data_IF_201266436260
#
_entry.id   IF_201266436260
#
_cell.length_a   1.000
_cell.length_b   1.000
_cell.length_c   1.000
_cell.angle_alpha   90.00
_cell.angle_beta   90.00
_cell.angle_gamma   90.00
#
_symmetry.space_group_name_H-M   'P 1'
#
loop_
_entity.id
_entity.type
_entity.pdbx_description
1 polymer ?
#
# COMPACT_ATOMS: atom_id res chain seq x y z
N UNK A 1 -4.69 11.10 -14.25
CA UNK A 1 -4.88 10.41 -14.91
C UNK A 1 -4.08 9.05 -13.89
N UNK A 2 -3.09 9.04 -13.07
CA UNK A 2 -2.51 8.12 -12.32
C UNK A 2 -3.83 7.84 -11.36
N UNK A 3 -4.70 8.15 -10.57
CA UNK A 3 -5.64 8.12 -9.58
C UNK A 3 -6.45 6.70 -10.43
N UNK A 4 -7.08 7.24 -11.36
CA UNK A 4 -7.78 6.07 -12.38
C UNK A 4 -6.93 5.76 -12.37
N UNK A 5 -5.86 4.96 -13.30
CA UNK A 5 -5.42 4.12 -13.58
C UNK A 5 -5.03 3.30 -12.63
N UNK A 6 -4.87 3.70 -11.66
CA UNK A 6 -4.40 2.76 -10.51
C UNK A 6 -5.34 2.20 -9.61
N UNK A 7 -6.56 2.86 -9.56
CA UNK A 7 -7.88 2.12 -8.85
C UNK A 7 -8.85 1.58 -10.05
N UNK A 8 -8.74 1.59 -10.79
CA UNK A 8 -8.64 0.59 -12.30
C UNK A 8 -8.10 -0.42 -12.18
N UNK A 9 -6.53 -0.52 -11.93
CA UNK A 9 -5.93 -2.12 -11.74
C UNK A 9 -5.90 -2.50 -10.46
N UNK A 10 -6.31 -2.03 -9.56
CA UNK A 10 -6.54 -2.72 -8.52
C UNK A 10 -8.10 -3.13 -8.06
N UNK A 11 -9.32 -2.31 -8.68
CA UNK A 11 -10.21 -2.90 -9.05
C UNK A 11 -10.33 -4.39 -10.10
N UNK A 12 -9.68 -4.19 -11.00
CA UNK A 12 -9.45 -5.49 -11.90
C UNK A 12 -8.40 -6.69 -11.20
N UNK A 13 -8.04 -6.38 -10.65
CA UNK A 13 -7.04 -7.25 -10.00
C UNK A 13 -7.92 -8.06 -8.67
N UNK A 14 -8.47 -7.21 -7.93
CA UNK A 14 -9.78 -8.08 -7.04
C UNK A 14 -10.78 -8.55 -7.82
N UNK A 15 -11.68 -8.31 -8.66
CA UNK A 15 -12.10 -8.62 -9.53
C UNK A 15 -11.53 -9.90 -10.07
N UNK A 16 -11.05 -10.39 -10.60
CA UNK A 16 -10.22 -11.33 -11.55
C UNK A 16 -9.86 -12.48 -10.20
N UNK A 17 -9.14 -11.92 -9.36
CA UNK A 17 -8.99 -13.07 -8.10
C UNK A 17 -9.82 -13.40 -7.50
N UNK A 18 -10.48 -12.70 -6.87
CA UNK A 18 -12.09 -12.62 -6.40
C UNK A 18 -12.49 -13.68 -6.73
N UNK A 19 -12.92 -13.45 -7.79
CA UNK A 19 -14.48 -14.38 -8.50
C UNK A 19 -13.67 -15.30 -9.00
N UNK A 20 -12.13 -15.84 -9.06
CA UNK A 20 -11.54 -17.15 -9.27
C UNK A 20 -11.26 -18.09 -8.13
N UNK A 21 -11.32 -16.73 -6.54
CA UNK A 21 -10.90 -17.74 -5.63
C UNK A 21 -12.53 -18.34 -5.24
N UNK A 22 -13.90 -17.90 -5.34
CA UNK A 22 -14.95 -18.19 -5.13
C UNK A 22 -15.32 -19.12 -6.25
N UNK A 23 -15.05 -19.13 -7.14
CA UNK A 23 -14.75 -20.61 -8.14
C UNK A 23 -14.43 -21.65 -7.56
N UNK A 24 -13.38 -21.41 -6.91
CA UNK A 24 -12.39 -22.59 -6.32
C UNK A 24 -13.25 -23.43 -5.06
N UNK A 25 -13.55 -22.35 -3.94
CA UNK A 25 -14.86 -22.67 -3.44
C UNK A 25 -16.15 -23.08 -3.74
N UNK A 26 -17.22 -22.98 -4.48
CA UNK A 26 -17.92 -23.44 -5.58
C UNK A 26 -17.91 -25.03 -6.09
N UNK A 27 -16.28 -24.98 -6.88
CA UNK A 27 -16.46 -26.28 -7.63
C UNK A 27 -15.56 -27.22 -6.59
N UNK A 28 -15.47 -26.57 -4.63
CA UNK A 28 -15.28 -27.81 -4.03
C UNK A 28 -13.19 -27.87 -4.37
N UNK A 29 -12.95 -27.36 -4.61
CA UNK A 29 -11.44 -27.76 -5.02
C UNK A 29 -10.66 -27.24 -3.67
N UNK A 30 -10.91 -26.12 -3.50
CA UNK A 30 -11.02 -25.57 -2.40
C UNK A 30 -11.41 -24.85 -1.41
N UNK A 31 -11.17 -25.04 0.26
CA UNK A 31 -12.32 -24.48 0.54
C UNK A 31 -11.41 -23.14 1.45
N UNK A 32 -11.68 -21.95 0.34
CA UNK A 32 -10.87 -21.04 0.72
C UNK A 32 -11.10 -19.84 1.94
N UNK A 33 -12.76 -20.26 2.24
CA UNK A 33 -13.27 -19.90 3.57
C UNK A 33 -12.84 -20.09 4.60
N UNK A 34 -12.76 -21.44 4.95
CA UNK A 34 -11.76 -22.35 6.28
C UNK A 34 -10.31 -21.79 6.13
N UNK A 35 -9.75 -22.04 4.78
CA UNK A 35 -8.39 -21.39 5.18
C UNK A 35 -8.19 -19.67 5.45
N UNK A 36 -9.09 -18.94 5.03
CA UNK A 36 -9.09 -17.89 5.63
C UNK A 36 -9.32 -17.45 7.10
N UNK A 37 -10.12 -18.44 8.19
CA UNK A 37 -10.18 -18.44 8.87
C UNK A 37 -9.44 -19.11 10.08
N UNK A 38 -8.52 -20.25 9.74
CA UNK A 38 -7.33 -20.86 10.19
C UNK A 38 -6.27 -20.32 9.62
N UNK A 39 -5.85 -20.19 8.57
CA UNK A 39 -4.56 -19.71 8.00
C UNK A 39 -3.88 -17.95 8.06
N UNK A 40 -5.51 -17.21 7.64
CA UNK A 40 -5.10 -16.07 7.43
C UNK A 40 -5.09 -15.92 6.04
N UNK A 41 -5.38 -14.43 5.77
CA UNK A 41 -5.64 -14.27 4.20
C UNK A 41 -4.04 -14.15 3.62
N UNK A 42 -3.00 -14.06 3.97
CA UNK A 42 -1.98 -14.59 3.25
C UNK A 42 -1.68 -15.58 2.95
N UNK A 43 -1.85 -16.71 3.55
CA UNK A 43 -1.50 -17.82 3.37
C UNK A 43 -2.62 -18.65 2.02
N UNK A 44 -3.99 -18.07 2.53
CA UNK A 44 -4.77 -18.68 1.70
C UNK A 44 -4.45 -18.01 -0.28
N UNK A 45 -4.37 -16.90 -0.04
CA UNK A 45 -3.71 -15.60 -1.27
C UNK A 45 -2.61 -16.72 -2.07
N UNK A 46 -1.70 -17.55 -1.36
CA UNK A 46 -0.28 -18.02 -1.87
C UNK A 46 -1.01 -19.60 -2.57
N UNK A 47 -2.19 -19.70 -1.68
CA UNK A 47 -2.62 -21.38 -2.25
C UNK A 47 -3.79 -21.19 -3.44
N UNK A 48 -4.61 -20.35 -3.47
CA UNK A 48 -5.38 -19.67 -4.23
C UNK A 48 -4.14 -18.98 -5.59
N UNK A 49 -3.33 -18.77 -5.46
CA UNK A 49 -2.20 -18.59 -7.03
C UNK A 49 -1.73 -20.18 -6.84
N UNK A 50 -1.52 -20.40 -6.33
CA UNK A 50 -0.86 -22.18 -6.75
C UNK A 50 -1.63 -23.11 -7.13
N UNK A 51 -3.09 -22.56 -7.56
CA UNK A 51 -3.61 -23.67 -8.11
C UNK A 51 -3.95 -23.02 -9.17
N UNK A 52 -3.69 -22.12 -10.16
CA UNK A 52 -3.47 -21.79 -11.18
C UNK A 52 -2.59 -22.00 -12.17
N UNK A 53 -2.99 -22.19 -13.35
CA UNK A 53 -1.97 -23.12 -14.51
C UNK A 53 -1.04 -22.46 -14.12
N UNK A 54 0.75 -23.17 -13.79
CA UNK A 54 1.83 -22.30 -13.45
C UNK A 54 1.84 -21.44 -12.48
N UNK A 55 1.19 -21.97 -11.57
CA UNK A 55 1.01 -21.46 -10.28
C UNK A 55 2.44 -21.16 -9.65
N UNK A 56 3.26 -22.16 -9.68
CA UNK A 56 4.99 -21.13 -8.98
C UNK A 56 5.35 -20.18 -9.95
N UNK A 57 5.05 -19.89 -11.34
CA UNK A 57 5.50 -19.08 -11.91
C UNK A 57 4.58 -17.62 -11.61
N UNK A 58 3.56 -17.69 -11.83
CA UNK A 58 2.50 -16.33 -11.06
C UNK A 58 2.84 -16.32 -9.87
N UNK A 59 3.53 -16.87 -8.83
CA UNK A 59 3.45 -16.80 -7.61
C UNK A 59 4.72 -15.69 -7.45
N UNK A 60 5.69 -16.46 -8.59
CA UNK A 60 7.12 -15.71 -8.08
C UNK A 60 7.16 -14.56 -9.03
N UNK A 61 6.56 -13.57 -9.84
CA UNK A 61 6.41 -13.11 -10.09
C UNK A 61 5.28 -12.21 -9.17
N UNK A 62 4.44 -12.32 -8.69
CA UNK A 62 3.87 -12.03 -7.54
C UNK A 62 4.66 -11.40 -6.54
N UNK A 63 5.52 -11.93 -5.95
CA UNK A 63 6.33 -11.82 -5.14
C UNK A 63 7.12 -10.81 -5.44
N UNK A 64 7.86 -11.05 -6.91
CA UNK A 64 8.84 -9.71 -7.29
C UNK A 64 8.46 -8.34 -7.54
N UNK A 65 6.73 -8.69 -8.21
CA UNK A 65 6.11 -7.44 -8.08
C UNK A 65 5.77 -6.73 -6.38
N UNK A 66 5.62 -7.22 -5.45
CA UNK A 66 5.42 -6.88 -4.33
C UNK A 66 6.92 -6.43 -3.87
N UNK A 67 7.66 -7.03 -3.88
CA UNK A 67 8.90 -6.04 -3.66
C UNK A 67 9.13 -4.97 -4.56
N UNK A 68 8.89 -5.14 -5.66
CA UNK A 68 9.04 -3.86 -6.12
C UNK A 68 8.27 -2.96 -5.74
N UNK A 69 7.14 -2.66 -5.69
CA UNK A 69 5.88 -1.86 -4.87
C UNK A 69 6.54 -1.74 -3.57
N UNK A 70 6.79 -2.20 -2.38
CA UNK A 70 7.29 -1.88 -1.45
C UNK A 70 8.39 -1.19 -1.31
N UNK A 71 9.74 -1.64 -2.16
CA UNK A 71 10.97 -0.64 -2.17
C UNK A 71 10.62 0.85 -2.85
N UNK A 72 9.40 0.77 -4.05
CA UNK A 72 8.78 2.05 -4.33
C UNK A 72 8.39 2.94 -3.55
N UNK A 73 7.17 3.12 -2.42
CA UNK A 73 6.78 3.25 -1.93
C UNK A 73 7.48 3.38 -0.32
N UNK A 74 8.65 2.96 -0.12
CA UNK A 74 9.31 3.21 1.30
C UNK A 74 10.51 4.52 0.63
N UNK A 75 11.15 3.87 -0.49
CA UNK A 75 11.79 5.65 -1.42
C UNK A 75 10.75 6.76 -0.80
N UNK A 76 9.84 6.62 -1.65
CA UNK A 76 8.59 7.88 -1.62
C UNK A 76 8.66 8.28 0.03
N UNK A 77 8.12 7.47 0.92
CA UNK A 77 8.34 7.60 2.24
C UNK A 77 8.95 8.33 3.36
N UNK A 78 10.69 7.91 2.83
CA UNK A 78 11.45 8.32 3.01
C UNK A 78 12.17 9.63 3.07
N UNK A 79 12.00 9.91 1.57
CA UNK A 79 12.22 10.98 0.61
C UNK A 79 11.30 12.18 1.51
N UNK A 80 9.88 12.08 1.68
CA UNK A 80 9.26 12.89 2.37
C UNK A 80 9.43 13.08 3.87
N UNK A 81 9.73 12.30 4.52
CA UNK A 81 9.87 12.69 6.07
C UNK A 81 11.15 13.25 6.10
N UNK A 82 12.98 12.73 5.21
CA UNK A 82 13.71 13.34 5.35
C UNK A 82 13.34 15.05 4.91
N UNK A 83 13.28 15.07 3.62
CA UNK A 83 12.31 16.56 3.59
C UNK A 83 12.51 17.57 5.01
N UNK A 84 10.98 17.09 4.65
CA UNK A 84 10.30 17.43 6.07
C UNK A 84 11.26 17.98 7.43
N UNK A 85 12.02 17.05 8.02
CA UNK A 85 13.43 16.87 9.08
C UNK A 85 14.22 18.38 8.96
N UNK A 86 14.34 17.77 7.85
CA UNK A 86 15.99 19.40 7.17
C UNK A 86 15.03 20.53 6.90
N UNK A 87 13.48 20.47 7.00
CA UNK A 87 13.12 22.23 6.48
C UNK A 87 13.26 23.00 7.38
N UNK A 88 13.62 22.41 8.72
CA UNK A 88 13.82 23.30 10.04
C UNK A 88 15.32 24.26 10.08
N UNK A 89 15.87 23.50 8.82
CA UNK A 89 17.45 24.46 8.37
C UNK A 89 17.59 25.39 7.14
N UNK A 90 17.49 26.38 7.01
CA UNK A 90 17.33 27.80 6.09
C UNK A 90 18.46 27.21 4.89
N UNK A 91 17.79 26.51 4.22
CA UNK A 91 18.28 26.59 2.75
C UNK A 91 17.40 25.14 1.80
N UNK A 92 16.70 25.54 0.78
CA UNK A 92 15.93 24.65 0.00
C UNK A 92 16.99 23.55 -0.66
N UNK A 93 18.05 22.95 0.02
CA UNK A 93 18.78 21.80 -0.77
C UNK A 93 17.98 20.36 -0.70
N UNK A 94 17.87 19.67 -1.53
CA UNK A 94 17.03 17.86 -1.37
C UNK A 94 18.19 17.19 -0.54
N UNK A 95 17.11 16.13 0.65
CA UNK A 95 17.22 15.94 1.51
C UNK A 95 18.46 14.93 1.02
N UNK A 96 19.99 14.69 1.95
CA UNK A 96 20.88 14.16 2.15
C UNK A 96 20.07 12.12 2.31
N UNK A 97 21.45 11.80 1.35
CA UNK A 97 21.25 10.27 1.02
C UNK A 97 21.34 9.81 2.23
N UNK A 98 22.10 9.95 3.20
CA UNK A 98 22.20 9.55 4.58
C UNK A 98 20.80 9.61 5.23
N UNK A 99 19.86 10.73 5.33
CA UNK A 99 18.73 10.52 5.69
C UNK A 99 17.96 9.96 5.36
N UNK A 100 17.66 9.91 3.73
CA UNK A 100 16.83 9.02 3.33
C UNK A 100 16.92 7.83 3.65
N UNK A 101 18.40 6.98 3.61
CA UNK A 101 18.47 6.06 4.17
C UNK A 101 18.11 5.34 5.34
N UNK A 102 18.52 6.63 6.07
CA UNK A 102 18.42 6.38 8.18
C UNK A 102 16.69 5.76 7.83
N UNK A 103 15.97 6.99 7.41
CA UNK A 103 14.51 6.47 7.60
C UNK A 103 14.19 5.58 6.76
N UNK A 104 14.62 5.21 5.92
CA UNK A 104 14.15 3.77 4.63
C UNK A 104 14.32 2.99 6.17
N UNK A 105 15.30 2.47 6.55
CA UNK A 105 15.79 1.22 7.97
C UNK A 105 14.68 1.31 8.45
N UNK A 106 14.49 2.26 9.43
CA UNK A 106 13.38 2.89 10.25
C UNK A 106 12.23 1.95 9.92
N UNK A 107 11.86 2.98 8.73
CA UNK A 107 10.41 1.78 8.11
C UNK A 107 10.40 0.65 7.45
N UNK A 108 11.30 0.02 7.33
CA UNK A 108 11.77 -1.60 7.46
C UNK A 108 12.18 -1.93 8.27
N UNK A 109 12.65 -1.82 9.42
CA UNK A 109 12.74 -2.55 10.82
C UNK A 109 11.11 -2.45 11.73
N UNK A 110 10.33 -1.80 11.46
CA UNK A 110 9.16 -1.69 12.24
C UNK A 110 8.82 -2.73 11.60
N UNK A 111 7.92 -3.17 10.47
CA UNK A 111 6.95 -3.74 10.06
C UNK A 111 7.74 -5.10 10.27
N UNK A 112 9.35 -5.23 9.85
CA UNK A 112 9.73 -6.57 10.07
C UNK A 112 10.03 -7.09 11.59
N UNK A 113 10.24 -5.99 12.96
CA UNK A 113 9.84 -6.25 14.46
C UNK A 113 8.09 -7.08 14.47
N UNK A 114 7.38 -6.40 14.42
CA UNK A 114 5.60 -6.92 14.09
C UNK A 114 5.73 -8.09 13.68
N UNK A 115 6.78 -8.62 12.75
CA UNK A 115 6.04 -9.97 11.91
C UNK A 115 6.98 -10.89 12.57
N UNK A 116 7.60 -10.41 13.52
CA UNK A 116 9.08 -11.54 14.22
C UNK A 116 8.33 -11.85 15.49
N UNK A 117 7.38 -10.63 15.93
CA UNK A 117 6.81 -11.25 17.38
C UNK A 117 5.41 -11.47 16.99
N UNK A 118 4.61 -12.31 15.47
CA UNK A 118 3.47 -12.35 15.28
C UNK A 118 2.52 -11.51 15.87
N UNK A 119 2.88 -10.62 16.14
CA UNK A 119 1.80 -9.16 16.04
C UNK A 119 1.12 -8.31 15.17
N UNK A 120 1.09 -9.32 13.44
CA UNK A 120 0.61 -8.63 12.92
C UNK A 120 -0.87 -8.67 12.65
N UNK A 121 -1.55 -9.35 13.25
CA UNK A 121 -2.94 -8.71 13.59
C UNK A 121 -3.68 -7.58 14.07
N UNK A 122 -2.70 -7.50 15.42
CA UNK A 122 -2.96 -6.29 16.05
C UNK A 122 -1.96 -4.88 15.31
N UNK A 123 -1.06 -4.88 14.27
CA UNK A 123 -0.62 -4.04 13.96
C UNK A 123 -1.96 -3.83 12.76
N UNK A 124 -2.69 -4.54 11.57
CA UNK A 124 -3.45 -4.17 11.43
C UNK A 124 -5.02 -3.76 11.72
N UNK A 125 -5.17 -3.83 13.02
CA UNK A 125 -6.51 -3.35 13.79
C UNK A 125 -6.01 -1.96 14.05
N UNK A 126 -5.00 -1.54 14.63
CA UNK A 126 -3.85 -0.40 14.80
C UNK A 126 -4.42 0.49 13.30
N UNK A 127 -3.68 -0.52 11.93
CA UNK A 127 -3.63 0.67 11.23
C UNK A 127 -5.32 1.18 10.23
N UNK A 128 -6.07 0.08 10.92
CA UNK A 128 -7.18 0.42 10.57
C UNK A 128 -7.78 1.72 11.46
N UNK A 129 -7.83 1.20 13.11
CA UNK A 129 -7.95 2.58 13.40
C UNK A 129 -7.49 3.41 13.15
N UNK A 130 -6.59 3.57 12.81
CA UNK A 130 -5.91 5.29 12.69
C UNK A 130 -6.23 5.37 10.49
N UNK A 131 -6.63 4.41 10.17
CA UNK A 131 -7.23 4.72 9.09
C UNK A 131 -8.67 5.90 8.88
N UNK A 132 -9.28 5.76 10.20
CA UNK A 132 -10.86 6.62 10.38
C UNK A 132 -10.45 7.84 10.38
N UNK A 133 -9.42 8.84 11.05
CA UNK A 133 -9.35 10.36 11.03
C UNK A 133 -8.86 10.62 9.71
N UNK A 134 -8.12 10.01 9.03
CA UNK A 134 -7.83 10.20 7.29
C UNK A 134 -8.64 10.02 6.30
N UNK A 135 -9.72 9.20 6.39
CA UNK A 135 -11.11 9.27 5.91
C UNK A 135 -11.77 10.57 5.69
N UNK A 136 -11.61 11.25 6.84
CA UNK A 136 -12.38 13.21 7.14
C UNK A 136 -10.95 14.14 6.67
N UNK A 137 -9.72 13.82 7.02
CA UNK A 137 -8.76 15.04 6.56
C UNK A 137 -8.43 14.70 4.79
N UNK A 138 -8.48 13.47 4.12
CA UNK A 138 -8.19 13.24 3.32
C UNK A 138 -9.15 14.21 2.00
N UNK A 139 -11.14 14.57 2.43
CA UNK A 139 -11.61 15.24 1.62
C UNK A 139 -11.83 16.41 2.04
N UNK A 140 -11.19 16.91 3.37
CA UNK A 140 -10.96 18.40 3.45
C UNK A 140 -9.89 18.97 2.93
N UNK A 141 -8.65 18.16 2.81
CA UNK A 141 -7.29 18.22 1.57
C UNK A 141 -7.38 18.55 0.50
N UNK A 142 -8.50 17.68 -0.57
CA UNK A 142 -8.65 17.55 -1.86
C UNK A 142 -10.01 19.29 -2.09
N UNK A 143 -11.04 19.53 -0.65
CA UNK A 143 -11.45 20.91 -1.31
C UNK A 143 -10.45 22.24 -1.04
N UNK A 144 -9.68 21.92 -0.12
CA UNK A 144 -8.64 22.56 0.08
C UNK A 144 -8.09 23.13 -1.09
N UNK A 145 -7.11 21.84 -1.78
CA UNK A 145 -6.06 22.15 -2.79
C UNK A 145 -7.45 22.38 -4.27
N UNK A 146 -8.62 22.14 -4.44
CA UNK A 146 -9.59 23.03 -5.12
C UNK A 146 -9.39 23.97 -5.21
N UNK A 147 -9.95 24.42 -3.87
CA UNK A 147 -10.15 26.25 -3.44
C UNK A 147 -8.86 26.79 -4.00
N UNK A 148 -7.59 26.49 -3.50
CA UNK A 148 -6.12 27.40 -3.79
C UNK A 148 -5.81 27.47 -5.37
N UNK A 149 -6.00 26.23 -5.96
CA UNK A 149 -6.50 26.49 -7.58
C UNK A 149 -7.57 26.92 -8.14
N UNK A 150 -8.53 26.96 -8.21
CA UNK A 150 -9.41 28.07 -8.52
C UNK A 150 -8.81 29.57 -8.38
N UNK A 151 -8.37 29.63 -6.81
CA UNK A 151 -8.23 30.70 -7.26
C UNK A 151 -6.94 31.72 -7.69
N UNK A 152 -6.13 31.00 -7.74
CA UNK A 152 -4.90 31.15 -8.84
C UNK A 152 -5.18 31.36 -9.99
N UNK A 153 -5.59 30.20 -10.42
CA UNK A 153 -6.20 30.37 -11.55
C UNK A 153 -7.20 31.93 -11.61
N UNK A 154 -7.84 32.48 -10.95
CA UNK A 154 -8.80 33.17 -10.90
C UNK A 154 -8.38 34.66 -11.08
N UNK A 155 -6.74 34.54 -10.41
CA UNK A 155 -6.11 36.25 -10.16
C UNK A 155 -5.31 36.23 -11.62
N UNK A 156 -4.85 34.57 -12.06
CA UNK A 156 -4.07 34.59 -13.59
C UNK A 156 -5.24 35.43 -14.90
N UNK A 157 -6.02 35.22 -14.73
CA UNK A 157 -7.20 36.22 -15.60
C UNK A 157 -7.90 37.52 -15.56
N UNK A 158 -7.02 38.33 -14.94
CA UNK A 158 -7.39 39.45 -14.18
C UNK A 158 -6.02 40.34 -14.93
#
# INVERSE_FOLDING_TARGET
>A
GMIFFGSLGCFLFYMILGNYAINLELSGQLAVSELLVNEGHRITATKVLLTLPFGSLFLFAYCLMVVIFIATSYDSVSYVIAYHVKKTSSEANEPDRKMRLFWAFILAILPAALFIINLNRVAMDIILLMSLPLLFICPVLALSLVRTLKNHYSENDQ
#
